data_IF_799423134689
#
_entry.id   IF_799423134689
#
_cell.length_a   1.000
_cell.length_b   1.000
_cell.length_c   1.000
_cell.angle_alpha   90.00
_cell.angle_beta   90.00
_cell.angle_gamma   90.00
#
_symmetry.space_group_name_H-M   'P 1'
#
loop_
_entity.id
_entity.type
_entity.pdbx_description
1 polymer ?
#
# COMPACT_ATOMS: atom_id res chain seq x y z
N UNK A 1 11.79 19.85 52.21
CA UNK A 1 11.38 18.99 52.47
C UNK A 1 11.95 17.61 50.54
N UNK A 2 12.35 16.71 51.64
CA UNK A 2 13.06 15.57 51.18
C UNK A 2 12.04 14.43 50.79
N UNK A 3 11.67 14.10 49.27
CA UNK A 3 11.46 12.77 48.38
C UNK A 3 12.79 11.97 48.37
N UNK A 4 12.69 10.54 48.76
CA UNK A 4 13.62 9.35 48.46
C UNK A 4 12.70 9.19 47.28
N UNK A 5 14.12 9.09 46.38
CA UNK A 5 13.70 7.90 45.43
C UNK A 5 13.98 6.36 46.00
N UNK A 6 13.02 5.75 45.82
CA UNK A 6 12.85 4.40 46.07
C UNK A 6 12.69 3.65 44.62
N UNK A 7 13.95 3.11 43.97
CA UNK A 7 13.93 2.32 43.03
C UNK A 7 13.57 0.86 43.06
N UNK A 8 12.71 0.37 42.30
CA UNK A 8 12.18 -1.27 42.39
C UNK A 8 12.91 -2.07 41.31
N UNK A 9 13.79 -2.75 42.06
CA UNK A 9 14.34 -3.38 41.24
C UNK A 9 13.68 -4.68 40.90
N UNK A 10 13.27 -5.13 39.58
CA UNK A 10 12.50 -6.44 39.32
C UNK A 10 13.53 -7.50 39.35
N UNK A 11 13.74 -8.64 39.87
CA UNK A 11 14.66 -9.80 39.53
C UNK A 11 13.94 -10.60 38.63
N UNK A 12 13.99 -11.08 37.69
CA UNK A 12 13.46 -11.69 36.47
C UNK A 12 14.39 -13.26 37.09
N UNK A 13 14.07 -14.34 37.36
CA UNK A 13 14.95 -15.40 37.40
C UNK A 13 14.65 -16.23 36.22
N UNK A 14 14.98 -17.04 35.63
CA UNK A 14 14.43 -17.92 34.50
C UNK A 14 14.56 -19.40 34.34
N UNK A 15 13.79 -20.26 34.90
CA UNK A 15 13.96 -21.79 35.35
C UNK A 15 14.13 -22.24 33.63
N UNK A 16 15.15 -22.54 33.44
CA UNK A 16 15.69 -23.43 32.34
C UNK A 16 14.85 -25.00 32.68
N UNK A 17 13.75 -25.15 31.59
CA UNK A 17 13.41 -26.57 31.74
C UNK A 17 14.08 -27.40 30.31
N UNK A 18 14.99 -28.84 30.86
CA UNK A 18 15.57 -29.48 30.16
C UNK A 18 15.59 -30.15 28.63
N UNK A 19 16.43 -30.36 28.51
CA UNK A 19 16.64 -31.39 27.21
C UNK A 19 16.15 -32.99 27.02
N UNK A 20 14.60 -32.93 26.64
CA UNK A 20 15.00 -34.65 26.39
C UNK A 20 15.20 -34.93 25.00
N UNK A 21 15.91 -35.95 24.87
CA UNK A 21 16.59 -36.20 23.73
C UNK A 21 15.78 -37.94 23.40
N UNK A 22 14.57 -37.89 22.77
CA UNK A 22 14.11 -39.42 22.53
C UNK A 22 15.18 -40.08 21.33
N UNK A 23 15.73 -41.02 21.41
CA UNK A 23 16.38 -42.12 20.26
C UNK A 23 14.82 -42.85 19.84
N UNK A 24 15.15 -43.21 18.46
CA UNK A 24 14.41 -43.46 18.35
C UNK A 24 15.20 -45.20 17.46
N UNK A 25 15.19 -46.24 17.76
CA UNK A 25 15.63 -47.45 17.57
C UNK A 25 15.37 -47.66 15.96
N UNK A 26 15.57 -47.80 15.07
CA UNK A 26 15.71 -48.76 13.78
C UNK A 26 15.61 -50.07 14.32
N UNK A 27 14.56 -51.06 13.62
CA UNK A 27 14.69 -52.24 13.45
C UNK A 27 13.93 -52.49 12.23
N UNK A 28 14.83 -52.94 11.72
CA UNK A 28 14.74 -53.63 9.74
C UNK A 28 13.94 -54.85 9.96
N UNK A 29 12.75 -54.89 9.24
CA UNK A 29 12.24 -56.07 8.27
C UNK A 29 11.76 -55.85 6.85
N UNK A 30 12.09 -56.40 6.18
CA UNK A 30 11.97 -56.70 4.94
C UNK A 30 10.77 -57.29 4.64
N UNK A 31 9.63 -56.78 4.05
CA UNK A 31 8.35 -57.69 3.40
C UNK A 31 8.49 -57.21 1.91
N UNK A 32 8.38 -58.00 0.75
CA UNK A 32 7.87 -58.58 -0.37
C UNK A 32 6.88 -57.08 -1.37
N UNK A 33 7.51 -57.41 -2.40
CA UNK A 33 6.80 -56.48 -3.76
C UNK A 33 5.64 -56.86 -4.26
N UNK A 34 4.54 -55.33 -4.22
CA UNK A 34 3.63 -55.46 -4.62
C UNK A 34 3.62 -54.22 -5.82
N UNK A 35 3.99 -54.45 -6.89
CA UNK A 35 4.03 -54.01 -8.34
C UNK A 35 2.44 -53.03 -8.19
N UNK A 36 2.22 -51.79 -7.69
CA UNK A 36 1.02 -51.42 -7.84
C UNK A 36 1.09 -50.32 -9.57
N UNK A 37 0.54 -50.43 -10.48
CA UNK A 37 0.73 -49.94 -11.73
C UNK A 37 0.18 -48.28 -11.23
N UNK A 38 0.98 -47.59 -10.79
CA UNK A 38 -0.04 -46.10 -10.89
C UNK A 38 -0.17 -45.47 -12.45
N UNK A 39 -1.07 -45.59 -12.97
CA UNK A 39 -1.51 -45.28 -14.29
C UNK A 39 -1.20 -43.64 -13.65
N UNK A 40 -0.41 -43.19 -14.43
CA UNK A 40 -0.59 -41.41 -14.38
C UNK A 40 -0.98 -41.28 -15.16
N UNK A 41 -2.19 -40.72 -14.92
CA UNK A 41 -3.30 -39.79 -15.76
C UNK A 41 -2.88 -38.88 -16.12
N UNK A 42 -2.04 -38.04 -17.18
CA UNK A 42 -2.00 -37.10 -17.51
C UNK A 42 -2.73 -36.40 -17.95
N UNK A 43 -3.55 -35.54 -16.97
CA UNK A 43 -4.30 -34.56 -17.52
C UNK A 43 -3.63 -33.22 -17.93
N UNK A 44 -3.70 -32.87 -18.87
CA UNK A 44 -3.02 -31.72 -19.55
C UNK A 44 -4.32 -30.94 -19.09
N UNK A 45 -3.84 -29.91 -18.04
CA UNK A 45 -4.26 -28.35 -18.29
C UNK A 45 -3.60 -28.00 -19.39
N UNK A 46 -4.60 -27.65 -19.85
CA UNK A 46 -5.05 -26.30 -20.48
C UNK A 46 -4.51 -24.91 -20.04
N UNK A 47 -3.38 -24.39 -20.45
CA UNK A 47 -3.17 -23.21 -20.32
C UNK A 47 -4.42 -22.48 -20.26
N UNK A 48 -4.79 -22.39 -18.70
CA UNK A 48 -6.05 -21.25 -18.52
C UNK A 48 -5.41 -19.64 -18.55
N UNK A 49 -5.80 -18.86 -19.74
CA UNK A 49 -4.98 -18.21 -20.04
C UNK A 49 -5.74 -17.25 -18.94
N UNK A 50 -5.06 -17.06 -18.46
CA UNK A 50 -5.13 -16.02 -16.94
C UNK A 50 -5.32 -14.59 -17.17
N UNK A 51 -6.66 -14.33 -16.78
CA UNK A 51 -7.38 -12.95 -17.23
C UNK A 51 -5.92 -12.03 -16.56
N UNK A 52 -5.15 -11.21 -17.50
CA UNK A 52 -4.26 -10.51 -16.84
C UNK A 52 -4.46 -9.25 -16.27
N UNK A 53 -4.93 -9.41 -14.76
CA UNK A 53 -5.70 -8.12 -14.56
C UNK A 53 -4.80 -6.63 -14.58
N UNK A 54 -5.22 -5.79 -15.20
CA UNK A 54 -4.96 -4.08 -15.60
C UNK A 54 -5.13 -3.51 -14.56
N UNK A 55 -4.07 -3.06 -13.82
CA UNK A 55 -4.50 -2.01 -12.45
C UNK A 55 -5.22 -0.79 -12.92
N UNK A 56 -6.14 0.23 -12.09
CA UNK A 56 -6.52 1.36 -12.64
C UNK A 56 -6.09 2.00 -13.37
N UNK A 57 -4.42 2.41 -12.67
CA UNK A 57 -3.72 3.15 -13.45
C UNK A 57 -2.73 3.61 -14.52
N UNK A 58 -3.23 1.83 -15.24
CA UNK A 58 -3.01 1.75 -16.54
C UNK A 58 -4.06 2.03 -17.34
N UNK A 59 -5.57 2.07 -16.87
CA UNK A 59 -6.23 2.03 -17.61
C UNK A 59 -6.83 3.49 -18.29
N UNK A 60 -6.00 4.32 -18.57
CA UNK A 60 -6.06 5.83 -19.34
C UNK A 60 -7.52 5.75 -20.08
N UNK A 61 -7.57 5.11 -20.84
CA UNK A 61 -8.81 5.59 -21.59
C UNK A 61 -10.05 5.77 -20.84
N UNK A 62 -9.79 5.02 -19.54
CA UNK A 62 -11.13 5.07 -18.82
C UNK A 62 -11.08 6.40 -18.13
N UNK A 63 -10.36 6.90 -17.21
CA UNK A 63 -10.16 7.68 -16.64
C UNK A 63 -9.71 9.07 -17.21
N UNK A 64 -8.41 9.36 -17.88
CA UNK A 64 -8.48 10.69 -18.84
C UNK A 64 -9.37 11.45 -18.95
N UNK A 65 -10.19 11.26 -20.07
CA UNK A 65 -11.38 12.02 -20.53
C UNK A 65 -12.05 12.80 -19.29
N UNK A 66 -11.57 12.39 -18.26
CA UNK A 66 -12.55 12.60 -16.75
C UNK A 66 -12.16 13.58 -16.07
N UNK A 67 -10.43 13.85 -16.51
CA UNK A 67 -9.92 14.63 -16.21
C UNK A 67 -9.11 15.68 -16.83
N UNK A 68 -9.80 16.19 -18.31
CA UNK A 68 -9.58 17.23 -19.01
C UNK A 68 -9.75 18.18 -18.78
N UNK A 69 -8.98 19.18 -18.87
CA UNK A 69 -9.60 20.83 -18.51
C UNK A 69 -10.01 21.23 -16.53
N UNK A 70 -9.75 19.90 -15.89
CA UNK A 70 -9.36 19.94 -14.46
C UNK A 70 -7.99 20.02 -13.60
N UNK A 71 -8.83 20.80 -12.46
CA UNK A 71 -7.30 20.73 -11.44
C UNK A 71 -7.24 19.41 -10.66
N UNK A 72 -6.74 18.73 -10.80
CA UNK A 72 -6.14 17.31 -9.98
C UNK A 72 -5.19 17.16 -9.23
N UNK A 73 -6.21 16.46 -7.71
CA UNK A 73 -5.32 16.41 -6.57
C UNK A 73 -5.19 15.10 -7.34
N UNK A 74 -4.16 14.34 -6.39
CA UNK A 74 -3.85 13.07 -5.87
C UNK A 74 -3.53 12.38 -4.84
N UNK A 75 -3.92 11.79 -4.19
CA UNK A 75 -3.77 11.02 -2.79
C UNK A 75 -2.94 9.89 -3.60
N UNK A 76 -1.63 9.86 -3.31
CA UNK A 76 -0.71 8.59 -3.77
C UNK A 76 0.69 8.61 -2.62
N UNK A 77 1.26 7.61 -3.21
CA UNK A 77 2.34 7.04 -2.54
C UNK A 77 3.59 6.35 -3.46
N UNK A 78 4.58 5.81 -2.68
CA UNK A 78 5.29 5.30 -3.99
C UNK A 78 4.66 3.40 -4.52
N UNK A 79 3.49 3.36 -4.08
CA UNK A 79 2.81 1.99 -5.34
C UNK A 79 1.96 2.63 -6.18
N UNK A 80 1.95 4.33 -5.79
CA UNK A 80 1.70 4.94 -7.06
C UNK A 80 1.90 4.88 -8.55
N UNK A 81 1.62 3.79 -9.06
CA UNK A 81 2.91 3.25 -10.52
C UNK A 81 2.10 2.95 -11.20
N UNK A 82 2.85 3.19 -12.55
CA UNK A 82 2.29 2.43 -14.32
C UNK A 82 3.52 1.85 -14.98
N UNK A 83 2.91 1.10 -14.96
CA UNK A 83 3.56 -0.50 -15.26
C UNK A 83 3.64 -0.33 -16.99
N UNK A 84 5.01 -0.13 -17.44
CA UNK A 84 5.09 -0.21 -18.71
C UNK A 84 5.84 -1.50 -19.66
N UNK A 85 6.17 -1.43 -21.18
CA UNK A 85 6.23 -2.93 -21.43
C UNK A 85 8.28 -3.31 -20.26
N UNK A 86 9.14 -2.37 -20.45
CA UNK A 86 9.68 -2.21 -19.28
C UNK A 86 10.11 -1.49 -17.86
N UNK A 87 9.89 -2.32 -16.76
CA UNK A 87 9.64 -1.55 -15.55
C UNK A 87 8.73 -0.30 -15.50
N UNK A 88 8.83 0.24 -14.81
CA UNK A 88 7.30 1.26 -14.18
C UNK A 88 7.79 3.24 -14.29
N UNK A 89 6.64 3.53 -13.79
CA UNK A 89 7.14 4.85 -13.92
C UNK A 89 5.86 5.55 -12.61
N UNK A 90 5.86 6.74 -12.33
CA UNK A 90 5.38 7.18 -10.82
C UNK A 90 4.08 7.24 -11.76
N UNK A 91 2.42 7.43 -10.91
CA UNK A 91 1.54 8.13 -11.60
C UNK A 91 1.52 9.72 -11.97
N UNK A 92 1.89 10.12 -11.07
CA UNK A 92 1.73 11.65 -11.08
C UNK A 92 2.86 11.70 -12.26
N UNK A 93 4.02 11.48 -12.04
CA UNK A 93 4.98 11.66 -13.45
C UNK A 93 3.67 11.51 -14.82
N UNK A 94 3.58 10.42 -15.12
CA UNK A 94 2.91 9.62 -16.10
C UNK A 94 2.00 10.86 -16.53
N UNK A 95 0.82 11.57 -15.44
CA UNK A 95 0.29 12.62 -15.98
C UNK A 95 0.54 13.83 -16.38
N UNK A 96 1.30 14.10 -15.42
CA UNK A 96 2.09 15.08 -15.75
C UNK A 96 2.17 15.29 -17.65
N UNK A 97 3.25 13.95 -17.83
CA UNK A 97 3.74 13.99 -19.35
C UNK A 97 2.14 14.08 -20.38
N UNK A 98 1.13 13.28 -20.03
CA UNK A 98 -0.24 13.45 -20.47
C UNK A 98 -0.76 14.77 -20.28
N UNK A 99 0.34 16.23 -19.97
CA UNK A 99 -0.86 17.12 -20.05
C UNK A 99 -2.17 17.34 -18.91
N UNK A 100 -1.94 16.42 -17.98
CA UNK A 100 -2.54 16.59 -17.24
C UNK A 100 -2.37 18.08 -15.64
N UNK A 101 -3.31 18.91 -15.78
CA UNK A 101 -2.91 19.26 -14.71
C UNK A 101 -3.30 19.49 -13.22
N UNK A 102 -2.26 19.18 -12.31
CA UNK A 102 -1.93 18.41 -10.98
C UNK A 102 -1.90 20.10 -10.42
N UNK A 103 -2.51 20.01 -9.11
CA UNK A 103 -2.26 20.73 -8.64
C UNK A 103 -1.42 20.52 -7.18
N UNK A 104 -2.02 19.29 -6.61
CA UNK A 104 -0.96 18.46 -5.08
C UNK A 104 -1.21 17.53 -5.38
N UNK A 105 -0.22 17.11 -4.52
CA UNK A 105 -0.12 15.73 -3.63
C UNK A 105 -0.98 15.62 -2.46
N UNK A 106 -1.85 14.71 -2.23
CA UNK A 106 -1.92 13.84 -0.22
C UNK A 106 -1.40 12.95 -0.48
N UNK A 107 -0.23 12.68 0.42
CA UNK A 107 0.50 11.59 0.51
C UNK A 107 0.54 11.13 2.20
N UNK A 108 -0.01 9.94 2.33
CA UNK A 108 -0.34 8.98 3.29
C UNK A 108 1.06 9.31 4.92
N UNK A 109 0.89 8.02 5.58
CA UNK A 109 1.74 7.69 6.20
C UNK A 109 3.13 7.03 5.36
N UNK A 110 4.59 7.14 5.58
CA UNK A 110 5.51 6.87 4.46
C UNK A 110 6.11 7.50 3.45
N UNK A 111 4.92 8.67 3.20
CA UNK A 111 5.15 9.66 2.26
C UNK A 111 4.83 9.66 0.79
N UNK A 112 5.43 10.78 0.11
CA UNK A 112 4.74 10.50 -1.40
C UNK A 112 5.75 9.26 -2.64
N UNK A 113 7.07 9.37 -1.96
CA UNK A 113 8.01 8.91 -2.83
C UNK A 113 8.63 7.72 -1.95
N UNK A 114 8.45 7.02 -0.65
CA UNK A 114 8.56 5.97 0.27
C UNK A 114 9.79 6.63 0.59
N UNK A 115 10.33 7.61 0.88
CA UNK A 115 11.61 7.80 1.46
C UNK A 115 11.53 8.34 3.25
N UNK A 116 10.04 7.96 3.63
CA UNK A 116 10.43 8.40 5.26
C UNK A 116 10.15 6.46 5.77
N UNK A 117 10.41 6.74 6.74
CA UNK A 117 10.63 5.40 7.76
C UNK A 117 8.99 5.48 8.32
N UNK A 118 8.40 4.40 9.14
CA UNK A 118 7.43 4.07 9.83
C UNK A 118 7.49 5.24 11.03
N UNK A 119 6.62 5.69 11.10
CA UNK A 119 5.84 7.04 12.24
C UNK A 119 6.88 7.99 11.88
N UNK A 120 7.54 8.49 10.71
CA UNK A 120 8.05 9.33 10.54
C UNK A 120 6.89 10.40 10.12
N UNK A 121 7.54 12.06 11.06
CA UNK A 121 7.01 12.93 10.55
C UNK A 121 6.90 13.64 8.91
N UNK A 122 5.86 12.74 7.86
CA UNK A 122 6.15 13.74 6.93
C UNK A 122 5.49 14.80 6.81
N UNK A 123 6.00 16.27 7.18
CA UNK A 123 5.78 17.32 7.16
C UNK A 123 5.15 17.81 5.14
N UNK A 124 4.16 19.29 5.49
CA UNK A 124 4.13 19.70 3.93
C UNK A 124 5.54 19.87 3.21
N UNK A 125 5.65 19.20 2.21
CA UNK A 125 6.87 20.15 1.49
C UNK A 125 6.30 19.85 -0.33
N UNK A 126 7.36 20.40 -0.89
CA UNK A 126 7.36 20.37 -2.47
C UNK A 126 8.56 19.04 -2.91
N UNK A 127 8.07 18.50 -3.95
CA UNK A 127 8.34 17.36 -4.80
C UNK A 127 9.39 17.77 -5.94
N UNK A 128 10.38 17.75 -5.21
CA UNK A 128 11.97 18.02 -5.77
C UNK A 128 11.89 17.81 -6.94
N UNK A 129 11.28 16.45 -7.66
CA UNK A 129 11.14 16.08 -9.05
C UNK A 129 10.43 17.29 -9.83
N UNK A 130 9.12 17.08 -9.22
CA UNK A 130 7.68 17.95 -10.32
C UNK A 130 7.70 19.34 -9.56
N UNK A 131 8.21 19.85 -8.42
CA UNK A 131 7.59 21.19 -8.09
C UNK A 131 6.01 20.97 -7.59
N UNK A 132 5.56 20.09 -7.62
CA UNK A 132 4.22 20.42 -7.11
C UNK A 132 3.99 19.77 -4.83
N UNK A 133 3.17 20.91 -4.73
CA UNK A 133 3.12 20.72 -3.32
C UNK A 133 2.59 19.19 -2.55
N UNK A 134 3.42 19.01 -1.63
CA UNK A 134 2.61 17.90 -1.18
C UNK A 134 2.00 18.29 0.55
N UNK A 135 0.71 17.62 0.35
CA UNK A 135 0.23 17.58 1.63
C UNK A 135 0.26 16.81 2.22
N UNK A 136 0.78 16.62 3.74
CA UNK A 136 0.89 15.37 4.57
C UNK A 136 -0.52 14.99 4.90
N UNK A 137 -1.20 13.21 4.80
CA UNK A 137 -1.76 13.04 5.15
C UNK A 137 -1.72 12.22 6.96
N UNK A 138 -0.80 12.65 7.46
CA UNK A 138 -0.29 11.50 8.73
C UNK A 138 -0.59 12.27 9.85
N UNK A 139 -0.58 11.54 10.87
CA UNK A 139 -0.72 12.33 12.33
C UNK A 139 -1.83 13.14 12.77
N UNK A 140 -1.67 14.18 13.34
CA UNK A 140 -3.14 14.49 13.10
C UNK A 140 -3.93 15.00 11.84
N UNK A 141 -3.63 15.07 10.68
CA UNK A 141 -4.05 15.77 9.57
C UNK A 141 -4.41 14.18 8.44
N UNK A 142 -5.43 13.15 9.31
CA UNK A 142 -5.29 12.47 8.43
C UNK A 142 -7.05 12.57 7.41
N UNK A 143 -7.82 13.20 7.95
CA UNK A 143 -8.84 14.20 7.11
C UNK A 143 -7.81 15.47 6.55
N UNK A 144 -8.32 15.57 4.98
CA UNK A 144 -7.70 16.63 4.19
C UNK A 144 -9.44 18.12 4.80
N UNK A 145 -8.38 19.33 5.43
CA UNK A 145 -9.15 20.20 6.04
C UNK A 145 -9.45 21.15 4.53
N UNK A 146 -10.35 21.58 4.25
CA UNK A 146 -11.32 22.33 3.86
C UNK A 146 -10.40 23.39 3.05
N UNK A 147 -9.42 24.00 3.68
CA UNK A 147 -8.51 25.08 2.42
C UNK A 147 -8.36 24.42 2.05
N UNK A 148 -6.98 22.98 1.85
CA UNK A 148 -6.74 22.20 1.28
C UNK A 148 -6.99 21.93 0.08
N UNK A 149 -8.57 21.87 0.06
CA UNK A 149 -9.20 20.98 -1.01
C UNK A 149 -9.86 21.88 -2.00
N UNK A 150 -9.98 23.98 -1.43
CA UNK A 150 -9.74 24.36 -2.67
C UNK A 150 -8.91 24.63 -3.99
N UNK A 151 -10.38 25.10 -4.96
CA UNK A 151 -9.24 24.74 -6.26
C UNK A 151 -9.36 23.58 -7.00
N UNK A 152 -9.55 22.39 -6.29
CA UNK A 152 -9.49 21.25 -6.74
C UNK A 152 -11.00 20.98 -7.30
N UNK A 153 -11.22 19.97 -8.78
CA UNK A 153 -12.23 19.92 -9.46
C UNK A 153 -12.39 18.38 -9.37
N UNK A 154 -11.13 17.33 -8.90
CA UNK A 154 -11.45 16.35 -8.72
C UNK A 154 -10.33 15.62 -7.64
N UNK A 155 -10.33 14.27 -7.61
CA UNK A 155 -9.51 14.08 -6.38
C UNK A 155 -9.40 12.34 -7.03
N UNK A 156 -8.00 11.93 -7.44
CA UNK A 156 -7.85 10.22 -7.88
C UNK A 156 -6.87 9.99 -6.70
N UNK A 157 -7.54 8.97 -5.98
CA UNK A 157 -6.87 7.52 -5.13
C UNK A 157 -6.13 6.89 -6.12
N UNK A 158 -5.06 6.39 -5.73
CA UNK A 158 -4.02 5.72 -6.26
C UNK A 158 -2.96 5.34 -5.50
N UNK A 159 -3.45 4.30 -4.27
CA UNK A 159 -2.36 3.69 -3.22
C UNK A 159 -3.14 1.81 -2.76
N UNK A 160 -2.33 1.36 -3.56
CA UNK A 160 -2.60 -0.08 -3.08
C UNK A 160 -2.30 -0.52 -1.59
N UNK A 161 -3.50 -1.20 -1.68
CA UNK A 161 -3.73 -1.53 0.20
C UNK A 161 -3.02 -2.67 -0.34
N UNK A 162 -2.66 -3.27 1.15
CA UNK A 162 -1.58 -4.57 1.26
C UNK A 162 -3.01 -5.51 1.76
N UNK A 163 -4.05 -5.94 2.45
CA UNK A 163 -4.64 -6.65 2.98
C UNK A 163 -4.76 -6.61 4.26
N UNK A 164 -3.95 -5.57 5.21
CA UNK A 164 -3.92 -6.00 6.35
C UNK A 164 -4.97 -5.14 7.50
N UNK A 165 -5.78 -5.22 8.03
CA UNK A 165 -6.59 -4.73 9.10
C UNK A 165 -5.79 -3.64 9.61
N UNK A 166 -4.48 -3.41 10.00
CA UNK A 166 -3.96 -2.44 10.75
C UNK A 166 -2.87 -1.54 10.05
N UNK A 167 -3.25 -1.94 8.69
CA UNK A 167 -2.62 -0.67 7.93
C UNK A 167 -3.61 0.58 7.66
N UNK A 168 -3.65 1.34 7.46
CA UNK A 168 -4.48 2.42 7.44
C UNK A 168 -4.91 3.30 6.05
N UNK A 169 -4.15 2.62 4.85
CA UNK A 169 -4.75 3.53 3.60
C UNK A 169 -6.06 3.45 3.50
N UNK A 170 -6.98 2.24 3.69
CA UNK A 170 -8.24 2.41 3.65
C UNK A 170 -8.92 3.54 4.45
N UNK A 171 -8.35 3.29 5.60
CA UNK A 171 -9.19 4.93 6.45
C UNK A 171 -8.59 5.75 6.07
N UNK A 172 -7.05 6.47 5.20
CA UNK A 172 -6.98 7.28 4.30
C UNK A 172 -7.94 7.53 3.75
N UNK A 173 -8.39 6.85 2.31
CA UNK A 173 -9.24 6.47 1.36
C UNK A 173 -10.84 6.95 1.91
N UNK A 174 -11.53 6.77 3.03
CA UNK A 174 -12.30 7.13 4.10
C UNK A 174 -12.25 8.24 4.31
N UNK A 175 -11.47 8.81 5.31
CA UNK A 175 -10.91 10.30 5.42
C UNK A 175 -11.27 11.45 4.15
N UNK A 176 -10.72 10.77 2.71
CA UNK A 176 -10.64 11.94 1.54
C UNK A 176 -12.01 11.83 1.56
N UNK A 177 -12.60 11.04 0.58
CA UNK A 177 -14.33 10.51 0.62
C UNK A 177 -14.77 11.53 1.19
N UNK A 178 -14.82 11.60 2.43
CA UNK A 178 -15.80 11.78 3.45
C UNK A 178 -15.28 13.56 3.05
N UNK A 179 -14.66 14.04 3.37
CA UNK A 179 -13.94 15.17 2.92
C UNK A 179 -13.79 15.74 1.52
N UNK A 180 -14.06 15.10 0.36
CA UNK A 180 -14.11 15.59 -0.55
C UNK A 180 -15.96 15.68 -0.77
N UNK A 181 -16.50 14.97 -0.46
CA UNK A 181 -18.26 14.91 -0.06
C UNK A 181 -18.86 16.15 0.59
N UNK A 182 -17.94 16.60 1.26
CA UNK A 182 -18.19 17.69 2.08
C UNK A 182 -18.26 19.10 1.16
N UNK A 183 -17.08 18.84 0.11
CA UNK A 183 -17.14 20.03 -0.29
C UNK A 183 -17.62 19.80 -2.18
N UNK A 184 -18.12 18.40 -1.94
CA UNK A 184 -19.02 18.64 -3.77
C UNK A 184 -18.07 18.08 -4.67
N UNK A 185 -16.43 17.44 -4.44
CA UNK A 185 -15.64 17.11 -5.08
C UNK A 185 -15.76 15.21 -5.34
N UNK A 186 -15.70 15.17 -6.68
CA UNK A 186 -15.87 13.96 -7.19
C UNK A 186 -14.47 13.60 -6.71
N UNK A 187 -14.27 11.98 -6.42
CA UNK A 187 -13.07 11.26 -6.51
C UNK A 187 -13.66 9.76 -7.19
N UNK A 188 -12.02 9.52 -7.71
CA UNK A 188 -11.77 8.64 -8.55
C UNK A 188 -10.30 7.67 -7.94
N UNK A 189 -10.55 6.11 -7.88
CA UNK A 189 -10.54 5.17 -7.30
C UNK A 189 -9.61 4.53 -8.71
N UNK A 190 -8.61 4.31 -8.27
CA UNK A 190 -7.51 3.26 -9.80
C UNK A 190 -7.41 2.65 -9.01
N UNK A 191 -8.18 1.52 -9.09
CA UNK A 191 -8.31 -0.21 -8.14
C UNK A 191 -6.59 -0.62 -8.40
N UNK A 192 -6.43 -1.10 -7.34
CA UNK A 192 -4.73 -2.07 -7.45
C UNK A 192 -5.11 -3.53 -6.76
N UNK A 193 -5.83 -4.50 -7.57
CA UNK A 193 -6.17 -5.69 -7.09
C UNK A 193 -5.03 -6.02 -6.59
#
# INVERSE_FOLDING_TARGET
>A
MWFKNTAFVMVFTFLSCGNGKTQVNNTSKASENEKVKTTQSTTTRSPQRGLSVTVGANQFEEYLPLLKDKKVAIVGNQTSIVFKNSGYVHLVDTLLSKGVTITKVFAPEHGFRGKADADEHVNNHTDAKTGIPIISLFGKNRKPQPEVLEGIDVVLFDIQDVGVRFYTYISTMSNVMEACAEKGIPVIVLDRP
#
